data_IF_819560086459
#
_entry.id   IF_819560086459
#
_cell.length_a   1.000
_cell.length_b   1.000
_cell.length_c   1.000
_cell.angle_alpha   90.00
_cell.angle_beta   90.00
_cell.angle_gamma   90.00
#
_symmetry.space_group_name_H-M   'P 1'
#
loop_
_entity.id
_entity.type
_entity.pdbx_description
1 polymer ?
#
# COMPACT_ATOMS: atom_id res chain seq x y z
N UNK A 1 -8.75 -2.16 18.47
CA UNK A 1 -8.00 -3.58 18.89
C UNK A 1 -8.94 -4.53 19.49
N UNK A 2 -9.88 -3.88 20.22
CA UNK A 2 -11.05 -4.82 21.12
C UNK A 2 -11.82 -4.71 20.11
N UNK A 3 -12.38 -4.36 19.01
CA UNK A 3 -13.03 -5.02 18.28
C UNK A 3 -12.82 -6.64 17.39
N UNK A 4 -11.56 -6.33 17.16
CA UNK A 4 -10.93 -8.01 16.29
C UNK A 4 -11.16 -9.00 17.49
N UNK A 5 -10.82 -8.81 18.70
CA UNK A 5 -10.68 -9.80 19.89
C UNK A 5 -12.29 -9.84 20.05
N UNK A 6 -13.05 -9.11 19.86
CA UNK A 6 -14.38 -9.35 20.12
C UNK A 6 -15.44 -10.61 18.93
N UNK A 7 -14.50 -9.98 17.88
CA UNK A 7 -14.82 -11.19 16.63
C UNK A 7 -14.24 -12.10 16.32
N UNK A 8 -13.20 -12.43 17.34
CA UNK A 8 -12.18 -13.74 17.07
C UNK A 8 -13.25 -14.97 16.86
N UNK A 9 -13.57 -15.52 18.37
CA UNK A 9 -14.12 -16.48 18.53
C UNK A 9 -15.39 -16.86 17.33
N UNK A 10 -16.15 -15.94 16.63
CA UNK A 10 -16.83 -16.07 15.19
C UNK A 10 -16.05 -16.26 14.31
N UNK A 11 -15.05 -15.52 13.99
CA UNK A 11 -14.02 -15.55 12.93
C UNK A 11 -13.44 -17.57 13.63
N UNK A 12 -13.60 -18.03 13.90
CA UNK A 12 -12.57 -19.11 14.84
C UNK A 12 -13.43 -20.55 13.92
N UNK A 13 -14.62 -20.08 14.56
CA UNK A 13 -15.94 -20.95 13.98
C UNK A 13 -15.76 -21.41 12.47
N UNK A 14 -15.34 -20.13 11.90
CA UNK A 14 -15.67 -19.87 10.44
C UNK A 14 -14.92 -20.21 9.57
N UNK A 15 -13.81 -20.14 9.57
CA UNK A 15 -12.46 -20.10 9.29
C UNK A 15 -11.47 -20.37 10.50
N UNK A 16 -10.95 -21.96 11.41
CA UNK A 16 -9.92 -21.60 12.27
C UNK A 16 -8.42 -21.73 12.10
N UNK A 17 -8.40 -22.13 10.48
CA UNK A 17 -6.92 -22.05 10.57
C UNK A 17 -6.53 -20.24 10.21
N UNK A 18 -7.82 -19.34 9.80
CA UNK A 18 -7.34 -17.95 9.69
C UNK A 18 -8.22 -17.15 10.12
N UNK A 19 -8.57 -17.84 11.66
CA UNK A 19 -9.47 -16.83 12.22
C UNK A 19 -8.70 -15.12 12.98
N UNK A 20 -7.77 -15.18 12.97
CA UNK A 20 -7.15 -13.89 13.30
C UNK A 20 -7.20 -12.91 11.98
N UNK A 21 -7.02 -13.59 11.09
CA UNK A 21 -6.92 -12.76 10.09
C UNK A 21 -8.25 -11.97 9.69
N UNK A 22 -8.80 -13.03 9.61
CA UNK A 22 -10.85 -12.94 9.24
C UNK A 22 -11.23 -11.93 10.67
N UNK A 23 -10.82 -12.07 11.37
CA UNK A 23 -11.02 -10.97 12.40
C UNK A 23 -10.73 -9.77 12.37
N UNK A 24 -9.21 -10.07 12.07
CA UNK A 24 -8.91 -8.50 11.87
C UNK A 24 -9.10 -7.87 10.58
N UNK A 25 -9.66 -8.50 9.30
CA UNK A 25 -10.24 -7.97 7.96
C UNK A 25 -11.80 -7.32 8.60
N UNK A 26 -12.75 -7.88 9.19
CA UNK A 26 -13.83 -7.60 9.60
C UNK A 26 -13.54 -6.70 9.99
N UNK A 27 -12.54 -6.17 11.59
CA UNK A 27 -12.61 -5.20 11.92
C UNK A 27 -12.04 -4.04 11.27
N UNK A 28 -11.00 -4.41 11.04
CA UNK A 28 -10.52 -3.22 9.76
C UNK A 28 -11.77 -2.45 8.31
N UNK A 29 -12.65 -3.60 8.58
CA UNK A 29 -13.72 -3.31 7.36
C UNK A 29 -14.70 -2.19 8.12
N UNK A 30 -14.60 -2.58 9.05
CA UNK A 30 -15.60 -1.76 9.83
C UNK A 30 -14.82 -0.11 10.36
N UNK A 31 -13.89 -0.26 10.93
CA UNK A 31 -12.34 1.19 10.78
C UNK A 31 -12.60 2.19 9.79
N UNK A 32 -12.56 1.06 8.24
CA UNK A 32 -12.04 1.93 7.09
C UNK A 32 -13.42 1.81 5.95
N UNK A 33 -14.23 1.71 6.20
CA UNK A 33 -14.90 1.14 5.22
C UNK A 33 -15.35 1.43 3.73
N UNK A 34 -14.62 2.75 3.36
CA UNK A 34 -13.85 2.94 1.75
C UNK A 34 -13.06 2.22 1.53
N UNK A 35 -12.35 1.44 2.28
CA UNK A 35 -11.26 1.09 1.48
C UNK A 35 -11.58 -0.50 0.79
N UNK A 36 -10.80 -0.43 -0.48
CA UNK A 36 -11.19 -0.98 -1.33
C UNK A 36 -9.58 -1.77 -1.91
N UNK A 37 -9.26 -3.05 -2.01
CA UNK A 37 -8.04 -3.76 -2.10
C UNK A 37 -8.65 -4.52 -3.61
N UNK A 38 -9.39 -4.02 -4.77
CA UNK A 38 -9.75 -4.59 -5.54
C UNK A 38 -8.67 -4.07 -6.86
N UNK A 39 -8.13 -5.17 -7.64
CA UNK A 39 -7.11 -4.85 -8.47
C UNK A 39 -5.47 -4.73 -8.22
N UNK A 40 -5.64 -5.12 -6.61
CA UNK A 40 -4.11 -5.02 -6.19
C UNK A 40 -3.99 -6.34 -7.36
N UNK A 41 -2.53 -7.00 -7.18
CA UNK A 41 -2.15 -8.36 -7.73
C UNK A 41 -2.16 -9.43 -6.05
N UNK A 42 -2.31 -10.63 -6.41
CA UNK A 42 -2.59 -12.11 -5.58
C UNK A 42 -1.13 -11.85 -4.57
N UNK A 43 -0.16 -11.44 -4.61
CA UNK A 43 0.74 -11.27 -3.94
C UNK A 43 1.43 -9.87 -2.95
N UNK A 44 0.55 -8.43 -3.58
CA UNK A 44 0.69 -7.34 -3.18
C UNK A 44 -0.58 -7.96 -2.02
N UNK A 45 -1.54 -8.37 -2.17
CA UNK A 45 -2.79 -8.28 -1.74
C UNK A 45 -2.56 -9.28 -0.41
N UNK A 46 -1.89 -10.40 -0.70
CA UNK A 46 -1.25 -11.39 0.82
C UNK A 46 -0.19 -10.26 1.26
N UNK A 47 0.45 -10.48 1.63
CA UNK A 47 1.57 -9.28 1.38
C UNK A 47 1.14 -8.74 2.64
N UNK A 48 0.35 -6.97 2.14
CA UNK A 48 -0.53 -6.25 2.62
C UNK A 48 -1.33 -6.83 4.16
N UNK A 49 -2.20 -8.26 4.13
CA UNK A 49 -3.45 -8.75 4.69
C UNK A 49 -2.25 -9.24 5.79
N UNK A 50 -1.73 -9.81 5.52
CA UNK A 50 -0.25 -10.53 6.75
C UNK A 50 0.18 -9.26 7.41
N UNK A 51 0.97 -8.49 6.77
CA UNK A 51 1.20 -7.19 7.65
C UNK A 51 0.21 -6.32 8.50
N UNK A 52 -0.89 -6.09 8.09
CA UNK A 52 -1.73 -5.63 8.76
C UNK A 52 -2.15 -6.87 9.73
N UNK A 53 -2.37 -7.57 9.63
CA UNK A 53 -2.88 -8.51 10.89
C UNK A 53 -1.64 -8.66 11.83
N UNK A 54 -0.54 -8.79 11.72
CA UNK A 54 0.34 -9.21 12.36
C UNK A 54 0.22 -7.48 13.20
N UNK A 55 0.54 -6.39 12.58
CA UNK A 55 0.68 -4.96 13.33
C UNK A 55 -0.46 -4.89 13.89
N UNK A 56 -2.00 -5.37 13.59
CA UNK A 56 -3.03 -5.61 14.77
C UNK A 56 -2.58 -7.08 15.74
N UNK A 57 -2.33 -7.70 15.96
CA UNK A 57 -2.40 -8.74 16.59
C UNK A 57 -0.91 -8.53 17.66
N UNK A 58 0.19 -8.40 17.04
CA UNK A 58 1.15 -8.23 18.14
C UNK A 58 1.91 -6.58 18.65
N UNK A 59 1.15 -5.82 17.61
CA UNK A 59 1.52 -4.45 18.11
C UNK A 59 0.34 -3.48 18.18
N UNK A 60 -0.97 -3.85 18.47
CA UNK A 60 -2.13 -3.14 18.83
C UNK A 60 -2.34 -1.74 17.07
N UNK A 61 -1.55 -2.42 16.38
CA UNK A 61 -1.40 -1.32 15.54
C UNK A 61 -2.21 -1.52 14.26
N UNK A 62 -3.06 -0.28 14.11
CA UNK A 62 -4.28 -0.38 12.61
C UNK A 62 -3.51 0.12 11.12
N UNK A 63 -3.56 -0.65 10.35
CA UNK A 63 -2.82 -0.21 8.90
C UNK A 63 -4.58 -0.70 7.95
N UNK A 64 -4.85 0.82 7.16
CA UNK A 64 -5.68 0.85 6.11
C UNK A 64 -5.00 1.01 4.84
N UNK A 65 -5.92 1.14 3.81
CA UNK A 65 -5.55 1.57 2.57
C UNK A 65 -6.44 2.98 2.36
N UNK A 66 -5.84 3.65 1.56
CA UNK A 66 -6.11 5.19 1.18
C UNK A 66 -6.33 4.92 -0.55
N UNK A 67 -5.33 4.14 -1.02
CA UNK A 67 -5.69 3.97 -2.75
C UNK A 67 -4.81 2.88 -3.08
N UNK A 68 -5.22 1.69 -3.17
CA UNK A 68 -4.77 0.57 -4.20
C UNK A 68 -4.58 0.80 -5.36
N UNK A 69 -4.85 -0.38 -6.55
CA UNK A 69 -5.20 -0.46 -8.06
C UNK A 69 -5.61 1.28 -8.34
N UNK A 70 -5.06 1.62 -9.36
CA UNK A 70 -5.93 2.81 -9.80
C UNK A 70 -6.50 2.09 -11.32
N UNK A 71 -7.17 2.34 -12.44
CA UNK A 71 -7.55 2.22 -13.46
C UNK A 71 -6.31 3.08 -14.77
N UNK A 72 -6.19 2.47 -15.44
CA UNK A 72 -5.19 2.94 -16.77
C UNK A 72 -5.80 4.56 -17.24
N UNK A 73 -6.74 4.37 -17.90
CA UNK A 73 -7.53 5.47 -18.03
C UNK A 73 -7.44 6.92 -17.15
N UNK A 74 -7.67 6.10 -15.72
CA UNK A 74 -7.70 7.15 -14.84
C UNK A 74 -6.60 7.81 -14.47
N UNK A 75 -5.02 7.42 -14.57
CA UNK A 75 -4.16 7.65 -14.79
C UNK A 75 -3.85 8.20 -15.72
N UNK A 76 -4.09 8.06 -16.75
CA UNK A 76 -3.61 8.99 -17.82
C UNK A 76 -4.49 10.28 -17.76
N UNK A 77 -5.37 10.14 -17.47
CA UNK A 77 -6.50 12.06 -17.37
C UNK A 77 -5.65 12.03 -16.09
N UNK A 78 -5.30 12.21 -15.19
CA UNK A 78 -4.13 12.63 -14.01
C UNK A 78 -3.03 13.30 -14.58
N UNK A 79 -2.15 12.13 -15.35
CA UNK A 79 -0.97 12.94 -16.37
C UNK A 79 -1.33 14.00 -17.28
N UNK A 80 -2.24 13.29 -17.97
CA UNK A 80 -2.76 15.11 -18.96
C UNK A 80 -3.09 15.83 -18.57
N UNK A 81 -3.51 16.18 -17.11
CA UNK A 81 -4.19 17.05 -16.20
C UNK A 81 -2.71 17.95 -15.97
N UNK A 82 -1.94 16.99 -15.41
CA UNK A 82 -0.55 17.65 -14.74
C UNK A 82 0.12 18.38 -16.69
N UNK A 83 0.23 17.27 -17.45
CA UNK A 83 1.01 17.78 -18.89
C UNK A 83 0.29 19.53 -19.25
N UNK A 84 -1.28 19.27 -18.66
CA UNK A 84 -1.40 20.81 -19.27
C UNK A 84 -1.12 21.98 -17.99
N UNK A 85 -0.99 21.14 -16.62
CA UNK A 85 -0.71 22.43 -15.75
C UNK A 85 0.85 23.03 -16.05
N UNK A 86 1.80 21.98 -16.00
CA UNK A 86 3.08 22.22 -16.26
C UNK A 86 3.49 22.64 -17.56
N UNK A 87 3.05 22.41 -18.90
CA UNK A 87 3.04 22.39 -19.87
C UNK A 87 4.05 21.67 -20.53
N UNK A 88 4.81 20.87 -20.30
CA UNK A 88 5.70 19.95 -20.30
C UNK A 88 5.69 18.60 -19.86
N UNK A 89 5.54 17.37 -20.84
CA UNK A 89 5.12 16.07 -20.17
C UNK A 89 6.73 15.37 -19.62
N UNK A 90 7.79 15.86 -19.73
CA UNK A 90 9.22 15.36 -19.04
C UNK A 90 8.76 16.08 -17.90
N UNK A 91 8.42 17.28 -17.38
CA UNK A 91 8.15 17.50 -16.09
C UNK A 91 7.04 17.26 -15.69
N UNK A 92 5.83 16.73 -16.06
CA UNK A 92 4.92 16.20 -15.77
C UNK A 92 4.98 15.10 -15.20
N UNK A 93 5.90 14.33 -15.85
CA UNK A 93 6.40 12.53 -15.05
C UNK A 93 7.06 12.52 -13.96
N UNK A 94 7.86 14.04 -13.10
CA UNK A 94 8.46 13.96 -12.04
C UNK A 94 7.23 14.48 -11.46
N UNK A 95 5.77 14.55 -11.35
CA UNK A 95 4.74 15.02 -10.46
C UNK A 95 3.71 13.77 -10.64
N UNK A 96 3.27 13.21 -11.59
CA UNK A 96 2.46 12.61 -11.77
C UNK A 96 3.12 11.38 -12.93
N UNK A 97 3.22 10.23 -12.62
CA UNK A 97 3.65 9.04 -13.30
C UNK A 97 2.36 8.61 -14.65
N UNK A 98 2.88 8.83 -15.99
CA UNK A 98 2.23 8.09 -16.79
C UNK A 98 1.79 6.49 -16.27
N UNK A 99 1.10 6.07 -17.31
CA UNK A 99 0.16 4.53 -16.60
C UNK A 99 0.85 3.84 -16.98
N UNK A 100 2.02 3.65 -17.84
CA UNK A 100 2.98 2.11 -18.08
C UNK A 100 3.68 2.51 -17.49
N UNK A 101 4.02 3.04 -16.15
CA UNK A 101 4.71 3.42 -15.47
C UNK A 101 4.40 3.51 -13.82
N UNK A 102 3.03 3.81 -13.47
CA UNK A 102 2.52 3.84 -12.09
C UNK A 102 2.62 2.77 -11.50
N UNK A 103 2.57 2.21 -10.26
CA UNK A 103 2.53 1.32 -9.77
C UNK A 103 1.15 0.47 -9.15
N UNK A 104 0.21 1.78 -8.78
CA UNK A 104 -0.66 1.84 -8.77
C UNK A 104 -1.48 0.61 -9.96
N UNK A 105 -1.48 1.37 -11.47
CA UNK A 105 -2.05 0.95 -12.23
C UNK A 105 -1.18 -0.81 -12.44
N UNK A 106 -0.53 -1.05 -11.93
CA UNK A 106 0.36 -2.86 -11.89
C UNK A 106 0.08 -2.88 -10.58
N UNK A 107 -1.02 -2.56 -9.92
CA UNK A 107 -1.52 -3.22 -8.94
C UNK A 107 -0.80 -3.84 -7.56
N UNK A 108 0.73 -2.54 -7.52
CA UNK A 108 1.24 -3.07 -6.45
C UNK A 108 1.91 -1.94 -5.57
N UNK A 109 1.09 -0.75 -5.78
CA UNK A 109 1.26 -0.15 -4.82
C UNK A 109 0.34 0.61 -3.95
N UNK A 110 0.25 0.67 -2.72
CA UNK A 110 -0.50 0.85 -1.52
C UNK A 110 -0.42 2.08 -0.75
N UNK A 111 -1.01 3.41 -1.15
CA UNK A 111 -1.32 4.45 0.09
C UNK A 111 -1.94 4.44 0.99
N UNK A 112 -0.87 4.25 2.16
CA UNK A 112 -1.36 3.58 3.75
C UNK A 112 -2.09 4.60 4.41
N UNK A 113 -2.93 4.25 5.25
CA UNK A 113 -3.55 5.03 6.18
C UNK A 113 -3.30 4.38 8.15
N UNK A 114 -3.31 4.76 9.19
CA UNK A 114 -3.30 6.16 9.54
C UNK A 114 -1.37 6.02 9.32
N UNK A 115 -1.06 7.42 9.79
CA UNK A 115 -0.07 7.82 10.04
C UNK A 115 1.11 6.55 10.58
N UNK A 116 0.81 5.85 11.46
CA UNK A 116 1.05 5.32 12.52
C UNK A 116 1.18 3.90 11.92
N UNK A 117 0.14 3.68 10.99
CA UNK A 117 0.33 2.28 9.96
C UNK A 117 0.91 2.36 9.14
N UNK A 118 1.48 3.87 8.42
CA UNK A 118 2.66 3.55 7.24
C UNK A 118 3.73 3.52 7.92
N UNK A 119 4.12 3.99 9.44
CA UNK A 119 5.20 4.11 10.46
C UNK A 119 5.53 2.87 10.71
N UNK A 120 4.82 2.09 10.83
CA UNK A 120 4.56 0.28 11.28
C UNK A 120 5.12 -0.37 10.36
N UNK A 121 4.70 -0.23 8.64
CA UNK A 121 5.31 -0.93 7.35
C UNK A 121 6.40 -0.71 6.99
N UNK A 122 6.83 0.99 7.64
CA UNK A 122 8.48 1.55 7.29
C UNK A 122 9.61 0.54 8.07
N UNK A 123 9.12 0.58 9.43
CA UNK A 123 9.70 -0.68 10.04
C UNK A 123 9.47 -2.23 10.32
N UNK A 124 8.68 -2.85 9.76
CA UNK A 124 8.44 -3.83 9.86
C UNK A 124 7.85 -4.34 8.13
N UNK A 125 8.14 -3.27 7.26
CA UNK A 125 7.38 -3.86 6.12
C UNK A 125 7.61 -4.74 5.36
N UNK A 126 9.59 -4.86 5.18
CA UNK A 126 10.49 -5.58 4.62
C UNK A 126 10.19 -7.39 4.51
N UNK A 127 10.10 -7.77 5.83
CA UNK A 127 9.71 -9.31 5.90
C UNK A 127 8.61 -9.85 5.05
N UNK A 128 7.82 -8.34 4.45
CA UNK A 128 6.20 -9.12 3.63
C UNK A 128 6.36 -7.95 2.16
N UNK A 129 7.89 -8.05 2.07
CA UNK A 129 8.31 -7.25 0.56
C UNK A 129 7.33 -5.76 0.56
N UNK A 130 7.18 -5.03 1.11
CA UNK A 130 6.47 -3.91 1.25
C UNK A 130 7.44 -2.82 1.87
N UNK A 131 8.00 -1.60 0.71
CA UNK A 131 8.61 -0.72 0.81
C UNK A 131 8.17 0.31 0.51
N UNK A 132 8.61 1.36 1.57
CA UNK A 132 8.24 2.86 1.29
C UNK A 132 9.10 3.40 0.12
N UNK A 133 8.74 3.92 -0.87
CA UNK A 133 9.31 4.51 -2.20
C UNK A 133 9.56 5.87 -2.01
N UNK A 134 9.43 6.51 -2.00
CA UNK A 134 9.33 7.59 -1.23
C UNK A 134 9.89 8.40 -0.55
N UNK A 135 10.65 9.56 -0.52
CA UNK A 135 10.94 10.36 0.87
C UNK A 135 9.74 11.35 1.42
N UNK A 136 9.53 12.00 0.76
CA UNK A 136 8.71 13.07 0.47
C UNK A 136 6.82 12.24 0.75
N UNK A 137 6.60 11.18 0.36
CA UNK A 137 5.29 10.09 0.33
C UNK A 137 5.62 9.53 1.56
N UNK A 138 5.31 9.61 2.85
CA UNK A 138 5.69 8.82 4.22
C UNK A 138 4.66 7.83 3.93
N UNK A 139 3.50 7.78 2.85
CA UNK A 139 1.85 6.90 2.98
C UNK A 139 2.35 5.76 1.56
N UNK A 140 3.36 6.13 1.30
CA UNK A 140 3.25 5.39 -0.03
C UNK A 140 4.28 4.30 0.01
N UNK A 141 3.74 3.01 -0.65
CA UNK A 141 4.09 1.65 -0.25
C UNK A 141 4.25 0.75 -1.48
N UNK A 142 5.33 -0.25 -1.86
CA UNK A 142 5.11 -1.04 -3.20
C UNK A 142 5.75 -2.22 -2.58
N UNK A 143 4.90 -3.73 -3.39
CA UNK A 143 5.41 -4.52 -3.08
C UNK A 143 6.47 -5.34 -4.13
N UNK A 144 7.48 -5.84 -3.91
CA UNK A 144 8.60 -6.26 -4.82
C UNK A 144 9.00 -7.15 -4.06
N UNK A 145 8.29 -8.54 -4.16
CA UNK A 145 8.70 -9.66 -4.12
C UNK A 145 10.52 -10.22 -4.32
N UNK A 146 11.10 -9.79 -5.23
CA UNK A 146 11.72 -10.43 -6.12
C UNK A 146 13.41 -9.45 -5.99
N UNK A 147 12.79 -8.26 -4.47
CA UNK A 147 14.18 -7.46 -4.23
C UNK A 147 15.05 -7.86 -3.11
N UNK A 148 15.89 -8.42 -3.54
CA UNK A 148 17.32 -8.76 -2.56
C UNK A 148 17.75 -8.01 -1.82
N UNK A 149 17.27 -6.85 -1.80
CA UNK A 149 17.91 -5.11 -1.35
C UNK A 149 16.46 -4.61 -1.75
N UNK A 150 16.27 -4.20 -0.19
CA UNK A 150 15.17 -2.74 -0.59
C UNK A 150 15.33 -1.94 -1.49
N UNK A 151 14.50 -1.98 -2.44
CA UNK A 151 14.81 -0.41 -3.54
C UNK A 151 14.49 0.70 -3.13
N UNK A 152 15.95 1.31 -3.57
CA UNK A 152 16.09 2.66 -2.80
C UNK A 152 15.13 3.58 -3.48
N UNK A 153 15.03 4.65 -2.78
CA UNK A 153 14.30 5.89 -2.74
C UNK A 153 14.18 6.39 -4.28
N UNK A 154 13.14 6.74 -4.85
CA UNK A 154 13.12 7.76 -6.13
C UNK A 154 13.83 8.53 -5.87
N UNK A 155 14.27 9.48 -4.63
CA UNK A 155 14.95 11.01 -4.40
C UNK A 155 16.55 10.60 -4.46
N UNK A 156 16.69 9.14 -3.60
CA UNK A 156 18.26 8.94 -3.69
C UNK A 156 18.65 8.59 -5.83
N UNK A 157 17.36 7.62 -6.33
CA UNK A 157 17.57 7.45 -7.58
C UNK A 157 18.04 8.60 -8.60
N UNK A 158 17.29 9.31 -8.67
CA UNK A 158 17.17 10.83 -9.23
C UNK A 158 18.22 11.47 -8.83
N UNK A 159 18.70 11.44 -7.51
CA UNK A 159 20.27 12.28 -7.27
C UNK A 159 21.27 11.32 -7.82
N UNK A 160 21.43 9.81 -8.31
CA UNK A 160 22.49 9.66 -8.79
C UNK A 160 22.72 8.95 -10.34
N UNK A 161 21.32 9.52 -11.05
CA UNK A 161 21.22 9.94 -12.70
C UNK A 161 21.56 11.33 -12.80
N UNK A 162 21.48 12.49 -11.83
CA UNK A 162 22.02 13.70 -12.02
C UNK A 162 23.41 13.89 -11.72
N UNK A 163 24.21 12.83 -11.77
CA UNK A 163 25.62 12.72 -11.54
C UNK A 163 26.24 12.35 -12.98
#
# INVERSE_FOLDING_TARGET
MVLAVLLLPVAFVRNPGRARELACHWALGIRFPAEDLTGLTDGARAAFTAARTEALWRHGQLIGLTSGYRDPLVQQRLFDKEVRRVGSPATARMLVLPPAESRHVKGTALDVRPFEGARWLEEHGARYDLYRIYDNEWWHFEYHPDADVPPMTQEIRDALQAR
#
